data_IF_852112768491
#
_entry.id   IF_852112768491
#
_cell.length_a   1.000
_cell.length_b   1.000
_cell.length_c   1.000
_cell.angle_alpha   90.00
_cell.angle_beta   90.00
_cell.angle_gamma   90.00
#
_symmetry.space_group_name_H-M   'P 1'
#
loop_
_entity.id
_entity.type
_entity.pdbx_description
1 polymer ?
#
# COMPACT_ATOMS: atom_id res chain seq x y z
N UNK A 1 39.69 49.05 -10.29
CA UNK A 1 39.23 47.45 -10.60
C UNK A 1 38.14 47.76 -9.01
N UNK A 2 36.80 47.93 -9.36
CA UNK A 2 36.00 47.60 -7.67
C UNK A 2 35.45 46.02 -7.70
N UNK A 3 36.11 45.75 -6.66
CA UNK A 3 35.54 44.07 -6.14
C UNK A 3 33.93 44.30 -6.07
N UNK A 4 33.21 44.17 -6.83
CA UNK A 4 31.65 44.22 -7.03
C UNK A 4 30.95 42.58 -6.88
N UNK A 5 31.86 42.10 -7.75
CA UNK A 5 31.32 40.50 -7.60
C UNK A 5 31.44 39.75 -6.37
N UNK A 6 31.97 39.71 -5.54
CA UNK A 6 32.36 38.78 -4.27
C UNK A 6 30.58 39.44 -2.87
N UNK A 7 30.77 40.61 -3.15
CA UNK A 7 29.34 41.27 -2.42
C UNK A 7 28.18 40.62 -2.97
N UNK A 8 28.00 40.82 -4.36
CA UNK A 8 26.67 40.16 -4.76
C UNK A 8 26.31 38.73 -4.60
N UNK A 9 27.44 38.02 -4.83
CA UNK A 9 27.48 36.64 -4.32
C UNK A 9 26.73 36.62 -2.88
N UNK A 10 27.71 36.55 -2.04
CA UNK A 10 27.19 36.72 -0.77
C UNK A 10 25.63 37.21 -0.79
N UNK A 11 25.34 38.00 -1.49
CA UNK A 11 24.01 38.73 -1.45
C UNK A 11 23.22 37.19 -1.38
N UNK A 12 22.82 36.97 -2.78
CA UNK A 12 22.71 35.75 -3.29
C UNK A 12 22.26 34.66 -2.24
N UNK A 13 23.28 34.26 -1.75
CA UNK A 13 23.58 33.26 -0.78
C UNK A 13 22.70 32.94 0.12
N UNK A 14 22.83 34.27 1.17
CA UNK A 14 21.75 35.10 2.02
C UNK A 14 20.43 34.76 1.68
N UNK A 15 19.53 35.10 0.55
CA UNK A 15 18.54 34.75 0.32
C UNK A 15 17.93 33.18 -0.12
N UNK A 16 18.88 32.14 0.20
CA UNK A 16 18.58 30.76 0.05
C UNK A 16 18.20 30.34 1.25
N UNK A 17 18.77 31.00 2.37
CA UNK A 17 18.59 30.58 3.92
C UNK A 17 17.31 30.55 4.38
N UNK A 18 15.87 29.97 3.66
CA UNK A 18 14.37 30.39 4.29
C UNK A 18 14.24 29.09 4.47
N UNK A 19 15.22 28.32 5.70
CA UNK A 19 14.64 26.74 6.17
C UNK A 19 13.81 27.16 6.78
N UNK A 20 12.34 26.20 6.08
CA UNK A 20 10.99 26.43 6.30
C UNK A 20 11.04 25.70 7.43
N UNK A 21 10.58 26.13 9.26
CA UNK A 21 10.43 25.22 10.42
C UNK A 21 9.80 24.34 10.34
N UNK A 22 10.36 23.14 10.62
CA UNK A 22 9.55 21.79 10.34
C UNK A 22 7.76 22.41 10.92
N UNK A 23 6.99 21.97 10.32
CA UNK A 23 5.76 21.91 10.50
C UNK A 23 5.71 21.03 11.88
N UNK A 24 4.86 21.78 13.12
CA UNK A 24 4.76 20.92 13.93
C UNK A 24 3.88 20.06 14.15
N UNK A 25 3.34 18.52 14.42
CA UNK A 25 2.95 17.72 14.53
C UNK A 25 1.10 18.18 14.91
N UNK A 26 0.65 18.04 13.80
CA UNK A 26 -1.03 18.25 14.22
C UNK A 26 -1.43 17.53 15.49
N UNK A 27 -1.63 18.12 16.72
CA UNK A 27 -2.71 17.09 17.68
C UNK A 27 -3.14 16.03 16.78
N UNK A 28 -3.01 14.92 17.98
CA UNK A 28 -3.61 13.64 16.97
C UNK A 28 -5.46 13.70 17.37
N UNK A 29 -5.78 13.33 16.25
CA UNK A 29 -7.30 13.38 16.39
C UNK A 29 -7.71 12.69 17.48
N UNK A 30 -9.40 12.86 17.78
CA UNK A 30 -9.50 12.26 18.69
C UNK A 30 -10.01 10.63 17.67
N UNK A 31 -10.40 9.94 18.98
CA UNK A 31 -9.87 8.52 18.37
C UNK A 31 -11.70 8.27 17.40
N UNK A 32 -12.71 9.02 17.77
CA UNK A 32 -14.24 8.99 17.38
C UNK A 32 -13.85 9.45 15.62
N UNK A 33 -13.04 11.06 15.65
CA UNK A 33 -12.95 11.36 14.41
C UNK A 33 -12.10 10.95 13.24
N UNK A 34 -11.20 10.14 14.03
CA UNK A 34 -10.40 9.31 13.23
C UNK A 34 -10.78 8.70 12.15
N UNK A 35 -11.43 7.35 13.24
CA UNK A 35 -12.65 6.70 12.80
C UNK A 35 -13.46 7.09 11.41
N UNK A 36 -14.58 7.89 12.19
CA UNK A 36 -14.89 8.69 10.66
C UNK A 36 -14.33 9.04 9.51
N UNK A 37 -13.45 9.66 9.55
CA UNK A 37 -12.51 10.38 8.60
C UNK A 37 -11.94 9.31 7.52
N UNK A 38 -11.53 7.67 8.46
CA UNK A 38 -11.07 6.59 7.93
C UNK A 38 -12.94 5.91 6.74
N UNK A 39 -13.50 6.23 7.87
CA UNK A 39 -15.11 5.44 7.18
C UNK A 39 -15.31 6.08 5.65
N UNK A 40 -15.06 7.63 5.43
CA UNK A 40 -15.80 8.06 4.60
C UNK A 40 -14.87 8.24 3.58
N UNK A 41 -13.06 8.23 3.73
CA UNK A 41 -12.54 8.20 3.22
C UNK A 41 -12.59 6.69 2.16
N UNK A 42 -13.05 5.15 3.33
CA UNK A 42 -13.24 4.01 2.64
C UNK A 42 -14.65 4.06 1.97
N UNK A 43 -15.24 5.03 2.39
CA UNK A 43 -16.63 4.74 1.14
C UNK A 43 -16.47 5.44 -0.20
N UNK A 44 -15.27 5.98 -0.64
CA UNK A 44 -14.78 6.61 -1.80
C UNK A 44 -14.13 5.62 -2.53
N UNK A 45 -13.61 4.70 -2.13
CA UNK A 45 -12.79 3.55 -3.01
C UNK A 45 -13.85 2.59 -3.28
N UNK A 46 -13.81 2.06 -4.64
CA UNK A 46 -14.66 1.34 -5.40
C UNK A 46 -13.81 -0.01 -5.56
N UNK A 47 -12.43 -0.07 -5.58
CA UNK A 47 -11.58 -0.68 -5.87
C UNK A 47 -10.05 -0.67 -5.37
N UNK A 48 -8.94 -1.40 -5.40
CA UNK A 48 -7.95 -1.73 -5.20
C UNK A 48 -7.19 -2.49 -6.47
N UNK A 49 -6.31 -2.22 -6.90
CA UNK A 49 -4.93 -3.20 -7.27
C UNK A 49 -3.83 -2.70 -7.47
N UNK A 50 -2.90 -3.77 -6.82
CA UNK A 50 -1.45 -3.55 -6.39
C UNK A 50 -0.80 -5.08 -6.11
N UNK A 51 0.54 -4.19 -5.54
CA UNK A 51 1.41 -5.76 -5.18
C UNK A 51 1.37 -5.29 -3.29
N UNK A 52 1.16 -6.51 -2.75
CA UNK A 52 1.45 -6.30 -1.31
C UNK A 52 2.78 -7.15 -0.63
N UNK A 53 3.18 -6.74 0.18
CA UNK A 53 4.39 -7.73 0.68
C UNK A 53 3.55 -8.01 1.74
N UNK A 54 3.43 -9.50 2.38
CA UNK A 54 2.45 -10.23 2.66
C UNK A 54 3.54 -10.93 3.90
N UNK A 55 3.56 -11.02 5.27
CA UNK A 55 4.12 -11.57 6.54
C UNK A 55 2.90 -12.13 7.44
N UNK A 56 2.93 -13.60 7.02
CA UNK A 56 2.13 -14.40 8.12
C UNK A 56 3.21 -14.62 9.10
N UNK A 57 2.71 -14.85 10.59
CA UNK A 57 3.55 -15.16 11.53
C UNK A 57 2.27 -16.35 12.09
N UNK A 58 2.40 -17.72 12.66
CA UNK A 58 1.60 -18.68 13.04
C UNK A 58 2.62 -19.44 14.00
N UNK A 59 2.20 -20.22 15.07
CA UNK A 59 2.46 -21.17 15.87
C UNK A 59 3.62 -22.06 15.06
N UNK A 60 5.02 -22.11 15.14
CA UNK A 60 5.83 -23.01 14.29
C UNK A 60 6.27 -22.70 13.20
N UNK A 61 5.25 -21.55 12.30
CA UNK A 61 5.34 -21.08 11.14
C UNK A 61 5.46 -19.80 10.63
N UNK A 62 6.49 -19.47 9.74
CA UNK A 62 6.63 -17.60 9.60
C UNK A 62 6.65 -17.76 8.13
N UNK A 63 5.96 -17.23 7.37
CA UNK A 63 6.40 -17.06 5.56
C UNK A 63 5.83 -15.62 5.66
N UNK A 64 6.94 -14.98 4.24
CA UNK A 64 6.77 -13.86 3.73
C UNK A 64 6.46 -14.14 2.03
N UNK A 65 5.61 -13.28 1.56
CA UNK A 65 5.36 -13.67 0.21
C UNK A 65 4.60 -12.36 -0.51
N UNK A 66 5.13 -11.92 -1.46
CA UNK A 66 4.53 -11.08 -2.61
C UNK A 66 3.41 -11.37 -3.38
N UNK A 67 1.82 -10.91 -3.22
CA UNK A 67 0.74 -10.80 -3.58
C UNK A 67 0.56 -9.95 -4.56
N UNK A 68 -0.19 -10.33 -5.81
CA UNK A 68 -1.09 -9.38 -6.72
C UNK A 68 -1.85 -9.77 -6.01
N UNK A 69 -2.88 -8.34 -5.82
CA UNK A 69 -4.18 -8.06 -5.34
C UNK A 69 -5.17 -6.86 -6.30
N UNK A 70 -6.37 -7.92 -6.46
CA UNK A 70 -7.30 -6.83 -6.97
C UNK A 70 -8.41 -6.90 -6.33
N UNK A 71 -9.29 -6.05 -5.85
CA UNK A 71 -10.25 -5.96 -5.33
C UNK A 71 -11.49 -5.17 -5.93
N UNK A 72 -12.22 -5.19 -5.55
CA UNK A 72 -13.77 -4.29 -5.96
C UNK A 72 -14.83 -4.96 -5.38
N UNK A 73 -15.89 -3.46 -4.61
CA UNK A 73 -16.77 -3.95 -4.08
C UNK A 73 -18.18 -4.53 -5.03
N UNK A 74 -18.97 -5.64 -4.17
CA UNK A 74 -19.42 -5.23 -2.85
C UNK A 74 -18.21 -6.63 -2.67
N UNK A 75 -17.80 -7.76 -3.41
CA UNK A 75 -17.11 -8.84 -3.36
C UNK A 75 -16.55 -9.47 -4.06
N UNK A 76 -15.87 -8.36 -5.30
CA UNK A 76 -14.82 -8.81 -5.76
C UNK A 76 -13.48 -9.14 -5.72
N UNK A 77 -12.78 -9.70 -5.36
CA UNK A 77 -11.34 -10.58 -4.73
C UNK A 77 -10.66 -11.10 -5.67
N UNK A 78 -9.50 -10.92 -6.43
CA UNK A 78 -8.64 -11.99 -7.04
C UNK A 78 -6.99 -11.64 -6.10
N UNK A 79 -6.84 -13.12 -6.03
CA UNK A 79 -5.09 -12.79 -5.52
C UNK A 79 -4.06 -13.83 -6.08
N UNK A 80 -2.85 -13.48 -5.98
CA UNK A 80 -2.15 -14.22 -6.48
C UNK A 80 -0.91 -14.34 -5.84
N UNK A 81 -0.32 -15.49 -5.26
CA UNK A 81 0.84 -15.24 -4.17
C UNK A 81 2.09 -15.87 -5.43
N UNK A 82 2.89 -15.03 -5.01
CA UNK A 82 4.22 -14.98 -6.15
C UNK A 82 5.00 -15.68 -5.31
N UNK A 83 5.87 -16.40 -6.38
CA UNK A 83 7.12 -16.88 -6.07
C UNK A 83 8.10 -15.57 -6.04
N UNK A 84 9.11 -15.91 -5.61
CA UNK A 84 10.35 -14.50 -5.37
C UNK A 84 10.62 -14.71 -7.26
N UNK A 85 10.68 -15.37 -8.37
CA UNK A 85 10.69 -15.31 -9.76
C UNK A 85 9.60 -14.39 -9.75
N UNK A 86 8.63 -14.01 -9.32
CA UNK A 86 7.07 -13.21 -9.42
C UNK A 86 6.64 -14.39 -10.15
N UNK A 87 6.27 -15.95 -10.78
CA UNK A 87 5.78 -16.59 -11.18
C UNK A 87 4.64 -16.98 -9.76
N UNK A 88 3.30 -16.96 -10.26
CA UNK A 88 2.13 -17.17 -9.44
C UNK A 88 2.34 -18.76 -8.45
N UNK A 89 1.98 -19.29 -7.65
CA UNK A 89 2.21 -19.89 -6.90
C UNK A 89 0.79 -20.68 -6.18
N UNK A 90 0.16 -19.56 -6.09
CA UNK A 90 -1.55 -19.52 -5.69
C UNK A 90 -2.60 -19.13 -6.34
N UNK A 91 -3.43 -19.15 -6.75
CA UNK A 91 -4.11 -18.12 -7.37
C UNK A 91 -5.56 -18.38 -6.36
N UNK A 92 -6.88 -17.08 -6.35
CA UNK A 92 -7.72 -17.25 -5.07
C UNK A 92 -8.64 -16.16 -5.80
N UNK A 93 -9.88 -16.78 -6.37
CA UNK A 93 -10.95 -15.87 -6.68
C UNK A 93 -12.14 -16.23 -6.49
N UNK A 94 -12.79 -14.43 -5.60
CA UNK A 94 -14.38 -14.42 -5.54
C UNK A 94 -14.89 -13.66 -6.32
N UNK A 95 -16.44 -13.41 -6.30
CA UNK A 95 -17.33 -12.79 -6.69
C UNK A 95 -17.99 -12.12 -5.91
N UNK A 96 -18.16 -12.81 -4.34
CA UNK A 96 -18.92 -12.55 -3.12
C UNK A 96 -19.88 -13.56 -3.23
N UNK A 97 -20.43 -14.31 -3.56
CA UNK A 97 -20.96 -15.54 -3.87
C UNK A 97 -20.19 -17.35 -3.64
N UNK A 98 -19.19 -17.27 -4.90
CA UNK A 98 -18.48 -17.94 -4.97
C UNK A 98 -17.14 -17.60 -4.86
N UNK A 99 -16.13 -18.88 -4.21
CA UNK A 99 -14.96 -18.67 -4.62
C UNK A 99 -14.32 -19.89 -5.13
N UNK A 100 -13.06 -19.38 -5.68
CA UNK A 100 -12.17 -20.81 -6.31
C UNK A 100 -10.78 -20.15 -6.36
N UNK A 101 -10.40 -21.16 -5.49
CA UNK A 101 -8.70 -21.70 -6.08
C UNK A 101 -8.04 -22.46 -6.40
N UNK A 102 -6.78 -21.94 -7.19
CA UNK A 102 -6.06 -23.33 -7.58
C UNK A 102 -4.59 -22.95 -7.01
N UNK A 103 -4.20 -24.22 -7.25
CA UNK A 103 -2.14 -24.31 -6.74
C UNK A 103 -1.86 -25.32 -7.43
N UNK A 104 -1.39 -24.87 -8.83
CA UNK A 104 -0.59 -25.08 -9.71
C UNK A 104 0.63 -26.12 -9.74
N UNK A 105 1.16 -25.93 -8.46
CA UNK A 105 2.55 -27.09 -7.79
C UNK A 105 1.60 -28.73 -7.59
N UNK A 106 0.13 -28.35 -6.90
CA UNK A 106 -0.32 -29.75 -6.61
C UNK A 106 -1.42 -30.05 -7.87
N UNK A 107 -1.39 -28.88 -9.08
CA UNK A 107 -2.80 -28.86 -9.98
C UNK A 107 -3.46 -29.30 -9.57
N UNK A 108 -3.98 -28.49 -8.25
CA UNK A 108 -5.62 -28.70 -7.57
C UNK A 108 -6.60 -27.56 -7.61
N UNK A 109 -7.63 -27.72 -7.60
CA UNK A 109 -9.03 -26.69 -7.70
C UNK A 109 -9.79 -27.10 -7.07
N UNK A 110 -10.48 -25.89 -6.18
CA UNK A 110 -10.84 -25.73 -5.47
C UNK A 110 -12.22 -24.92 -5.85
N UNK A 111 -13.29 -24.82 -5.48
CA UNK A 111 -14.75 -24.48 -5.51
C UNK A 111 -15.73 -24.63 -4.57
N UNK A 112 -16.24 -23.46 -4.00
CA UNK A 112 -16.84 -23.36 -2.91
C UNK A 112 -18.00 -22.09 -2.74
N UNK A 113 -19.06 -21.77 -1.75
CA UNK A 113 -19.44 -20.73 -1.80
C UNK A 113 -18.50 -19.49 -0.67
N UNK A 114 -18.31 -18.45 -0.59
CA UNK A 114 -17.68 -17.70 -0.06
C UNK A 114 -18.39 -18.07 1.59
#
# INVERSE_FOLDING_TARGET
MRKRGPFLFLFLLWCTSCATLPREPSPAPIPEELIARLRAHSQTLQGLKGLAHVRVSAPGKNFTTQEVIFARRPGFLRLETLSPLGTPLFYFATNGQDLSMYHPGENRYYKGPV
#
